data_IF_846849128575
#
_entry.id   IF_846849128575
#
_cell.length_a   1.000
_cell.length_b   1.000
_cell.length_c   1.000
_cell.angle_alpha   90.00
_cell.angle_beta   90.00
_cell.angle_gamma   90.00
#
_symmetry.space_group_name_H-M   'P 1'
#
loop_
_entity.id
_entity.type
_entity.pdbx_description
1 polymer ?
#
# COMPACT_ATOMS: atom_id res chain seq x y z
N UNK A 1 -13.16 -5.17 -6.06
CA UNK A 1 -12.34 -3.69 -5.85
C UNK A 1 -11.55 -3.12 -6.98
N UNK A 2 -12.02 -1.41 -6.35
CA UNK A 2 -11.85 -0.48 -7.39
C UNK A 2 -10.94 0.11 -6.48
N UNK A 3 -9.59 0.44 -7.91
CA UNK A 3 -8.68 1.52 -7.08
C UNK A 3 -8.92 2.90 -7.66
N UNK A 4 -8.29 3.97 -7.38
CA UNK A 4 -8.10 5.41 -8.11
C UNK A 4 -7.24 5.75 -8.04
N UNK A 5 -6.51 6.29 -8.95
CA UNK A 5 -4.92 6.83 -8.94
C UNK A 5 -4.96 8.44 -8.57
N UNK A 6 -4.82 8.67 -7.43
CA UNK A 6 -4.92 10.53 -7.82
C UNK A 6 -3.67 10.98 -8.02
N UNK A 7 -3.04 10.79 -7.38
CA UNK A 7 -1.43 11.27 -7.83
C UNK A 7 -0.17 10.58 -8.00
N UNK A 8 0.32 10.28 -9.28
CA UNK A 8 2.24 10.23 -9.47
C UNK A 8 2.85 10.75 -9.91
N UNK A 9 3.74 10.53 -8.99
CA UNK A 9 5.13 11.32 -8.99
C UNK A 9 6.34 9.80 -9.19
N UNK A 10 6.97 10.13 -10.06
CA UNK A 10 7.96 9.00 -10.42
C UNK A 10 9.31 9.26 -9.51
N UNK A 11 9.02 7.94 -9.10
CA UNK A 11 10.01 7.76 -7.89
C UNK A 11 10.13 8.50 -6.87
N UNK A 12 9.01 8.72 -6.30
CA UNK A 12 8.40 9.95 -5.13
C UNK A 12 7.35 9.95 -4.12
N UNK A 13 6.47 9.66 -5.00
CA UNK A 13 5.19 9.49 -4.64
C UNK A 13 3.86 8.73 -5.13
N UNK A 14 3.11 8.17 -4.64
CA UNK A 14 2.54 7.14 -5.41
C UNK A 14 1.19 7.32 -4.10
N UNK A 15 0.13 7.79 -4.45
CA UNK A 15 -1.33 8.28 -3.79
C UNK A 15 -2.56 8.40 -4.45
N UNK A 16 -3.15 7.15 -3.99
CA UNK A 16 -4.46 5.69 -3.97
C UNK A 16 -5.57 5.88 -3.15
N UNK A 17 -6.49 6.11 -3.55
CA UNK A 17 -8.06 5.33 -3.46
C UNK A 17 -8.42 4.30 -3.41
N UNK A 18 -8.79 3.13 -2.20
CA UNK A 18 -9.41 1.78 -2.66
C UNK A 18 -10.64 1.55 -1.97
N UNK A 19 -11.40 0.78 -2.71
CA UNK A 19 -13.08 0.56 -2.52
C UNK A 19 -13.15 -1.13 -2.17
N UNK A 20 -13.03 -1.77 -1.40
CA UNK A 20 -13.03 -3.27 -0.83
C UNK A 20 -14.37 -3.33 -0.99
N UNK A 21 -14.88 -4.50 -2.00
CA UNK A 21 -16.42 -4.69 -2.26
C UNK A 21 -16.59 -6.43 -1.98
N UNK A 22 -16.57 -7.52 -1.00
CA UNK A 22 -16.78 -8.31 -1.05
C UNK A 22 -18.38 -9.03 -0.93
N UNK A 23 -18.82 -10.19 -1.43
CA UNK A 23 -20.20 -10.55 -2.00
C UNK A 23 -20.98 -9.71 -2.35
N UNK A 24 -20.29 -8.46 -2.92
CA UNK A 24 -21.33 -7.60 -3.76
C UNK A 24 -21.25 -6.60 -2.74
N UNK A 25 -21.24 -6.75 -1.22
CA UNK A 25 -21.20 -5.64 -0.73
C UNK A 25 -19.84 -4.66 -0.21
N UNK A 26 -20.19 -3.20 -0.71
CA UNK A 26 -19.12 -2.63 -0.16
C UNK A 26 -19.16 -3.06 1.29
N UNK A 27 -17.08 -3.05 1.55
CA UNK A 27 -16.84 -3.92 2.91
C UNK A 27 -16.03 -2.48 3.62
N UNK A 28 -15.47 -1.64 2.54
CA UNK A 28 -13.54 -1.29 2.83
C UNK A 28 -13.80 0.22 1.95
N UNK A 29 -13.07 1.06 2.71
CA UNK A 29 -12.57 2.41 2.16
C UNK A 29 -11.35 2.58 2.33
N UNK A 30 -10.32 3.09 1.70
CA UNK A 30 -8.76 3.44 1.77
C UNK A 30 -8.01 4.38 1.13
N UNK A 31 -7.47 5.34 1.89
CA UNK A 31 -6.54 5.69 0.81
C UNK A 31 -5.38 5.71 1.40
N UNK A 32 -4.28 5.26 0.54
CA UNK A 32 -2.66 4.69 0.35
C UNK A 32 -1.87 6.10 0.04
N UNK A 33 -1.00 6.33 0.68
CA UNK A 33 0.27 7.08 0.03
C UNK A 33 1.22 6.28 0.41
N UNK A 34 2.20 6.48 -0.30
CA UNK A 34 3.24 5.85 -0.47
C UNK A 34 4.52 6.90 -0.79
N UNK A 35 5.09 7.28 -0.06
CA UNK A 35 6.73 7.97 -0.62
C UNK A 35 7.45 6.97 -0.58
N UNK A 36 8.84 7.83 -1.45
CA UNK A 36 9.80 7.46 -1.81
C UNK A 36 11.33 8.05 -1.40
N UNK A 37 12.34 8.16 -0.36
CA UNK A 37 12.67 9.04 -0.39
C UNK A 37 14.32 8.08 -0.04
N UNK A 38 15.11 8.33 -1.24
CA UNK A 38 16.14 8.59 -1.48
C UNK A 38 17.24 8.53 -0.34
N UNK A 39 17.86 7.51 0.09
CA UNK A 39 18.86 7.53 1.52
C UNK A 39 20.11 7.34 0.95
N UNK A 40 21.42 7.58 1.49
CA UNK A 40 23.09 7.33 1.27
C UNK A 40 22.91 5.80 1.08
N UNK A 41 22.30 4.64 1.45
CA UNK A 41 22.39 3.26 1.21
C UNK A 41 21.30 2.66 0.63
N UNK A 42 20.00 3.62 0.18
CA UNK A 42 19.30 3.26 -0.80
C UNK A 42 18.01 3.97 -0.57
N UNK A 43 17.05 3.18 -0.19
CA UNK A 43 15.40 4.26 -0.34
C UNK A 43 15.03 3.73 1.00
N UNK A 44 14.58 4.34 1.60
CA UNK A 44 13.24 4.49 2.46
C UNK A 44 11.66 4.77 1.79
N UNK A 45 11.26 3.65 1.94
CA UNK A 45 9.53 3.59 1.61
C UNK A 45 8.28 3.60 3.01
N UNK A 46 7.75 4.61 2.83
CA UNK A 46 6.91 5.16 4.15
C UNK A 46 5.42 5.31 3.19
N UNK A 47 5.30 3.92 3.86
CA UNK A 47 3.18 3.68 3.62
C UNK A 47 2.36 4.34 4.71
N UNK A 48 1.71 5.15 4.53
CA UNK A 48 0.25 5.75 5.26
C UNK A 48 -0.90 5.40 4.70
N UNK A 49 -1.66 5.01 5.14
CA UNK A 49 -2.72 4.15 4.97
C UNK A 49 -3.86 4.64 6.32
N UNK A 50 -5.16 5.39 5.85
CA UNK A 50 -6.08 5.30 5.83
C UNK A 50 -7.68 4.73 5.91
N UNK A 51 -8.13 3.67 6.46
CA UNK A 51 -8.82 2.63 6.51
C UNK A 51 -10.55 3.28 7.09
N UNK A 52 -11.04 2.66 6.59
CA UNK A 52 -12.51 2.26 6.92
C UNK A 52 -13.19 1.08 6.86
N UNK A 53 -13.34 0.33 7.76
CA UNK A 53 -14.17 -0.76 7.88
C UNK A 53 -15.65 -0.71 7.65
N UNK A 54 -16.59 -0.80 6.74
CA UNK A 54 -18.23 -0.72 7.03
C UNK A 54 -18.76 -1.15 7.55
N UNK A 55 -18.20 -2.97 8.11
CA UNK A 55 -19.01 -4.37 8.50
C UNK A 55 -18.85 -4.58 10.01
N UNK A 56 -17.83 -3.10 10.76
CA UNK A 56 -17.89 -3.57 12.29
C UNK A 56 -16.33 -4.55 12.59
N UNK A 57 -15.71 -4.81 11.66
CA UNK A 57 -14.84 -5.30 11.66
C UNK A 57 -13.64 -4.62 12.29
N UNK A 58 -12.42 -5.49 12.90
CA UNK A 58 -11.05 -5.21 13.52
C UNK A 58 -10.05 -4.98 12.20
N UNK A 59 -10.50 -3.27 11.71
CA UNK A 59 -9.88 -2.96 10.34
C UNK A 59 -8.42 -2.86 10.57
N UNK A 60 -8.10 -2.28 11.62
CA UNK A 60 -6.47 -1.92 12.48
C UNK A 60 -5.29 -3.27 12.23
N UNK A 61 -6.17 -4.49 12.83
CA UNK A 61 -5.13 -5.30 13.23
C UNK A 61 -4.46 -6.14 11.71
N UNK A 62 -6.33 -6.05 11.39
CA UNK A 62 -6.17 -6.87 9.85
C UNK A 62 -5.26 -5.90 8.60
N UNK A 63 -5.41 -4.70 8.55
CA UNK A 63 -4.85 -3.84 7.51
C UNK A 63 -3.04 -3.61 7.60
N UNK A 64 -2.67 -3.58 9.50
CA UNK A 64 -1.53 -3.92 9.95
C UNK A 64 -0.51 -5.18 9.03
N UNK A 65 -1.38 -6.54 9.94
CA UNK A 65 -1.26 -7.47 9.22
C UNK A 65 -0.81 -7.81 7.60
N UNK A 66 -1.99 -7.17 7.12
CA UNK A 66 -1.91 -6.97 5.34
C UNK A 66 -0.16 -6.36 4.93
N UNK A 67 -0.20 -5.43 5.05
CA UNK A 67 0.80 -4.43 5.22
C UNK A 67 2.29 -4.81 5.27
N UNK A 68 2.41 -5.47 6.17
CA UNK A 68 4.14 -6.19 7.51
C UNK A 68 3.74 -7.28 6.01
N UNK A 69 2.99 -8.04 6.11
CA UNK A 69 3.63 -9.53 4.59
C UNK A 69 3.56 -8.50 3.50
N UNK A 70 3.16 -7.47 2.70
CA UNK A 70 2.92 -7.00 1.76
C UNK A 70 4.80 -6.66 1.43
N UNK A 71 5.22 -5.88 2.59
CA UNK A 71 6.55 -5.27 2.85
C UNK A 71 7.57 -5.96 2.77
N UNK A 72 7.13 -7.49 3.60
CA UNK A 72 8.24 -8.47 3.48
C UNK A 72 8.28 -9.03 2.34
N UNK A 73 7.19 -9.28 1.47
CA UNK A 73 7.69 -9.70 0.11
C UNK A 73 7.92 -8.68 -0.82
N UNK A 74 7.86 -7.45 -0.49
CA UNK A 74 8.65 -6.93 -1.89
C UNK A 74 10.05 -6.41 -1.32
N UNK A 75 10.33 -6.49 0.26
CA UNK A 75 12.08 -6.72 0.38
C UNK A 75 12.41 -8.18 -0.64
N UNK A 76 11.81 -9.24 -0.31
CA UNK A 76 12.01 -10.27 -0.71
C UNK A 76 12.23 -10.61 -2.45
N UNK A 77 11.09 -9.68 -2.79
CA UNK A 77 11.11 -9.51 -4.08
C UNK A 77 12.74 -9.24 -5.04
N UNK A 78 13.05 -7.50 -3.93
CA UNK A 78 13.77 -7.15 -4.68
C UNK A 78 15.14 -8.14 -4.25
N UNK A 79 15.22 -8.57 -3.31
CA UNK A 79 16.36 -9.78 -2.97
C UNK A 79 16.58 -10.26 -4.13
N UNK A 80 15.54 -11.09 -4.57
CA UNK A 80 15.73 -12.28 -5.71
C UNK A 80 15.70 -11.74 -6.82
N UNK A 81 15.23 -10.32 -6.95
CA UNK A 81 15.19 -10.13 -8.67
C UNK A 81 16.26 -8.95 -8.58
N UNK A 82 16.72 -8.12 -7.97
CA UNK A 82 17.52 -7.15 -7.53
C UNK A 82 16.67 -6.04 -8.67
N UNK A 83 16.77 -4.46 -8.22
CA UNK A 83 15.91 -3.47 -8.21
C UNK A 83 16.10 -3.65 -9.81
N UNK A 84 14.87 -3.46 -10.41
CA UNK A 84 14.59 -3.68 -12.02
C UNK A 84 15.03 -1.70 -12.23
N UNK A 85 16.12 -1.50 -12.26
CA UNK A 85 16.45 0.06 -13.10
C UNK A 85 15.79 0.33 -14.41
N UNK A 86 14.58 0.89 -13.97
CA UNK A 86 14.32 1.69 -14.97
C UNK A 86 15.32 2.89 -16.16
#
# INVERSE_FOLDING_TARGET
>A
MFQNTHRLVEGQLMAYSLTGVFGGVLTTLMQIVIEFQPTDDGCRLEVTAQVIDLTGGDVQSQHEAGWTWILDRFESDIAEHGLIAG
#
